data_IF_955709611943
#
_entry.id   IF_955709611943
#
_cell.length_a   1.000
_cell.length_b   1.000
_cell.length_c   1.000
_cell.angle_alpha   90.00
_cell.angle_beta   90.00
_cell.angle_gamma   90.00
#
_symmetry.space_group_name_H-M   'P 1'
#
loop_
_entity.id
_entity.type
_entity.pdbx_description
1 polymer ?
#
# COMPACT_ATOMS: atom_id res chain seq x y z
N UNK A 1 -2.85 -7.64 -9.01
CA UNK A 1 -3.84 -6.78 -9.19
C UNK A 1 -3.62 -5.76 -10.04
N UNK A 2 -4.67 -5.28 -10.57
CA UNK A 2 -4.88 -4.01 -11.54
C UNK A 2 -5.49 -3.23 -11.75
N UNK A 3 -5.08 -1.77 -11.07
CA UNK A 3 -6.09 -1.16 -10.75
C UNK A 3 -5.88 0.07 -11.74
N UNK A 4 -7.05 0.48 -12.36
CA UNK A 4 -7.89 1.43 -13.24
C UNK A 4 -7.52 2.98 -12.52
N UNK A 5 -5.98 3.13 -12.09
CA UNK A 5 -5.46 4.35 -11.61
C UNK A 5 -4.00 4.57 -12.29
N UNK A 6 -4.69 5.58 -13.76
CA UNK A 6 -3.56 6.22 -14.35
C UNK A 6 -2.38 7.01 -13.79
N UNK A 7 -2.28 7.27 -12.22
CA UNK A 7 -1.47 8.16 -12.00
C UNK A 7 -0.93 7.16 -11.03
N UNK A 8 -0.72 5.68 -10.92
CA UNK A 8 -0.18 5.16 -10.44
C UNK A 8 1.34 4.86 -11.29
N UNK A 9 2.88 5.25 -10.85
CA UNK A 9 3.73 5.52 -11.52
C UNK A 9 4.54 3.89 -11.57
N UNK A 10 5.50 3.88 -10.35
CA UNK A 10 6.15 2.71 -10.12
C UNK A 10 5.14 1.63 -9.10
N UNK A 11 5.53 0.49 -9.56
CA UNK A 11 4.95 -0.72 -8.37
C UNK A 11 5.55 -1.61 -8.00
N UNK A 12 6.14 -2.62 -6.95
CA UNK A 12 6.49 -3.44 -6.51
C UNK A 12 5.86 -4.51 -5.99
N UNK A 13 5.91 -5.75 -6.44
CA UNK A 13 5.49 -6.64 -5.33
C UNK A 13 6.55 -7.17 -4.41
N UNK A 14 5.99 -7.34 -2.67
CA UNK A 14 7.28 -7.80 -1.98
C UNK A 14 7.18 -9.16 -2.13
N UNK A 15 8.60 -10.16 -1.69
CA UNK A 15 8.77 -11.42 -0.95
C UNK A 15 9.14 -11.40 0.21
N UNK A 16 9.30 -12.32 0.84
CA UNK A 16 9.84 -12.60 1.99
C UNK A 16 11.26 -12.28 2.50
N UNK A 17 11.88 -12.15 1.07
CA UNK A 17 13.54 -11.57 1.14
C UNK A 17 13.34 -10.20 1.29
N UNK A 18 12.62 -9.30 0.46
CA UNK A 18 12.53 -7.90 -0.31
C UNK A 18 11.67 -7.06 0.78
N UNK A 19 10.45 -7.66 1.75
CA UNK A 19 9.48 -7.39 2.60
C UNK A 19 10.93 -5.94 3.70
N UNK A 20 10.04 -4.61 3.40
CA UNK A 20 11.09 -3.72 4.87
C UNK A 20 10.58 -4.05 6.42
N UNK A 21 9.59 -4.50 5.99
CA UNK A 21 8.82 -5.10 7.48
C UNK A 21 9.12 -5.98 7.65
N UNK A 22 9.83 -7.11 7.20
CA UNK A 22 10.06 -8.66 7.87
C UNK A 22 8.87 -9.18 8.15
N UNK A 23 7.71 -9.26 7.72
CA UNK A 23 6.65 -9.72 7.82
C UNK A 23 6.27 -10.68 7.30
N UNK A 24 5.85 -10.69 5.87
CA UNK A 24 5.44 -11.48 4.40
C UNK A 24 5.68 -13.18 4.93
N UNK A 25 4.50 -13.69 4.96
CA UNK A 25 4.49 -14.91 5.05
C UNK A 25 4.73 -15.35 6.75
N UNK A 26 4.92 -15.18 7.78
CA UNK A 26 5.07 -14.74 9.01
C UNK A 26 3.61 -15.51 9.05
N UNK A 27 3.64 -16.12 10.75
CA UNK A 27 2.42 -16.74 11.12
C UNK A 27 1.41 -15.12 11.25
N UNK A 28 0.30 -15.23 11.19
CA UNK A 28 -0.84 -13.92 11.60
C UNK A 28 -0.28 -12.44 10.89
N UNK A 29 0.47 -12.81 9.94
CA UNK A 29 0.87 -11.36 8.63
C UNK A 29 -0.09 -12.08 7.70
N UNK A 30 0.51 -10.89 6.93
CA UNK A 30 -0.08 -10.90 5.40
C UNK A 30 1.24 -11.80 4.36
N UNK A 31 0.03 -12.51 3.74
CA UNK A 31 0.91 -13.47 2.58
C UNK A 31 1.25 -12.93 1.41
N UNK A 32 0.63 -11.57 0.95
CA UNK A 32 1.17 -11.09 -0.50
C UNK A 32 1.16 -9.66 -0.09
N UNK A 33 1.60 -8.57 -0.70
CA UNK A 33 2.15 -7.11 -0.12
C UNK A 33 2.54 -6.49 -1.70
N UNK A 34 1.93 -5.67 -1.90
CA UNK A 34 2.21 -4.57 -3.07
C UNK A 34 2.27 -3.53 -2.93
N UNK A 35 3.38 -2.72 -3.01
CA UNK A 35 2.97 -1.45 -2.54
C UNK A 35 3.22 -0.65 -4.00
N UNK A 36 2.98 0.60 -4.14
CA UNK A 36 2.96 2.08 -5.50
C UNK A 36 3.01 3.24 -5.36
N UNK A 37 3.58 3.79 -5.91
CA UNK A 37 4.09 5.29 -6.35
C UNK A 37 2.85 5.63 -6.86
N UNK A 38 2.69 6.77 -6.47
CA UNK A 38 1.16 7.68 -7.19
C UNK A 38 1.83 9.01 -7.96
N UNK A 39 1.88 9.60 -9.26
CA UNK A 39 2.19 10.76 -9.52
C UNK A 39 2.08 11.94 -8.90
N UNK A 40 0.60 12.10 -8.45
CA UNK A 40 0.25 13.22 -8.04
C UNK A 40 0.96 13.47 -6.69
N UNK A 41 1.39 13.21 -5.61
CA UNK A 41 1.46 12.95 -4.36
C UNK A 41 3.80 12.50 -4.27
N UNK A 42 3.97 11.71 -5.16
CA UNK A 42 4.99 11.03 -4.75
C UNK A 42 5.61 12.25 -6.20
N UNK A 43 7.06 13.32 -5.87
CA UNK A 43 8.10 13.58 -6.41
C UNK A 43 8.67 13.55 -7.36
N UNK A 44 9.54 11.74 -7.22
CA UNK A 44 9.89 11.46 -8.24
C UNK A 44 9.11 11.40 -9.76
N UNK A 45 10.03 11.56 -11.04
CA UNK A 45 9.75 11.01 -12.14
C UNK A 45 10.09 9.58 -12.20
N UNK A 46 9.13 9.07 -12.66
CA UNK A 46 9.20 7.59 -13.41
C UNK A 46 8.59 7.05 -14.50
N UNK A 47 8.90 7.78 -15.62
CA UNK A 47 9.37 8.06 -16.85
C UNK A 47 10.58 7.00 -17.42
N UNK A 48 10.45 6.24 -18.23
CA UNK A 48 11.60 5.62 -19.03
C UNK A 48 12.74 6.22 -19.09
N UNK A 49 12.86 7.14 -19.09
CA UNK A 49 13.82 8.07 -19.05
C UNK A 49 15.26 7.95 -17.81
N UNK A 50 14.31 7.49 -16.95
CA UNK A 50 14.83 7.69 -15.15
C UNK A 50 14.53 6.48 -14.60
N UNK A 51 14.36 4.98 -15.99
CA UNK A 51 14.12 4.09 -14.87
C UNK A 51 15.13 3.53 -14.02
N UNK A 52 16.39 3.79 -14.24
CA UNK A 52 17.62 3.35 -14.20
C UNK A 52 17.76 4.26 -12.46
N UNK A 53 17.43 5.10 -12.40
CA UNK A 53 17.11 5.76 -10.92
C UNK A 53 16.46 5.60 -9.83
N UNK A 54 14.99 5.52 -10.96
CA UNK A 54 13.67 4.29 -10.47
C UNK A 54 13.99 3.00 -9.39
N UNK A 55 14.73 2.45 -10.29
CA UNK A 55 14.83 1.30 -9.68
C UNK A 55 16.36 1.04 -8.42
N UNK A 56 16.95 2.23 -8.69
CA UNK A 56 17.68 2.11 -7.29
C UNK A 56 16.66 2.95 -5.78
N UNK A 57 16.00 3.70 -6.07
CA UNK A 57 14.70 4.04 -4.93
C UNK A 57 14.47 2.74 -3.91
N UNK A 58 14.63 2.71 -2.43
CA UNK A 58 13.89 2.27 -1.90
C UNK A 58 12.10 2.11 -1.84
N UNK A 59 11.71 1.12 -2.07
CA UNK A 59 10.12 1.14 -1.95
C UNK A 59 9.46 1.85 -0.89
N UNK A 60 10.47 1.77 0.25
CA UNK A 60 9.92 2.35 1.17
C UNK A 60 9.97 3.96 1.40
N UNK A 61 10.18 4.60 -0.18
CA UNK A 61 10.30 5.86 -0.01
C UNK A 61 8.98 6.74 -1.19
N UNK A 62 8.14 5.06 -1.76
CA UNK A 62 7.29 5.90 -2.87
C UNK A 62 6.15 6.14 -1.90
N UNK A 63 5.52 7.17 -2.27
CA UNK A 63 4.34 8.00 -1.82
C UNK A 63 3.11 7.23 -2.72
N UNK A 64 2.25 6.49 -2.41
CA UNK A 64 1.41 6.06 -2.83
C UNK A 64 0.72 5.30 -1.86
N UNK A 65 0.28 3.66 -2.07
CA UNK A 65 -0.08 3.48 -1.15
C UNK A 65 0.44 1.63 -1.21
N UNK A 66 -0.39 0.58 -0.10
CA UNK A 66 0.25 -0.92 -0.38
C UNK A 66 -1.29 -1.74 -0.19
N UNK A 67 -0.95 -2.43 -0.48
CA UNK A 67 -2.17 -3.24 -0.35
C UNK A 67 -1.59 -4.60 0.02
N UNK A 68 -2.30 -5.18 1.41
CA UNK A 68 -1.91 -6.44 1.80
C UNK A 68 -2.99 -7.74 1.47
N UNK A 69 -2.30 -8.81 1.34
CA UNK A 69 -3.56 -9.92 1.81
C UNK A 69 -2.91 -11.23 2.96
N UNK A 70 -4.74 -11.28 3.14
CA UNK A 70 -4.46 -12.06 4.39
C UNK A 70 -4.78 -13.76 4.69
N UNK A 71 -4.56 -14.65 5.22
CA UNK A 71 -4.89 -16.23 5.31
C UNK A 71 -6.66 -15.65 5.39
N UNK A 72 -6.95 -15.16 6.49
CA UNK A 72 -8.24 -14.73 7.49
C UNK A 72 -8.58 -13.42 7.45
N UNK A 73 -9.71 -13.84 7.49
CA UNK A 73 -10.13 -12.25 8.83
C UNK A 73 -9.36 -12.05 10.16
N UNK A 74 -9.43 -12.88 10.79
CA UNK A 74 -8.82 -12.70 12.04
C UNK A 74 -7.29 -11.57 11.66
N UNK A 75 -6.33 -12.39 10.67
CA UNK A 75 -5.25 -11.93 11.01
C UNK A 75 -5.21 -10.19 10.10
N UNK A 76 -6.27 -10.03 9.30
CA UNK A 76 -6.60 -8.76 8.92
C UNK A 76 -6.52 -8.13 9.78
N UNK A 77 -7.66 -8.14 10.82
CA UNK A 77 -7.94 -7.48 11.74
C UNK A 77 -7.47 -7.13 13.00
N UNK A 78 -6.01 -8.07 13.54
CA UNK A 78 -4.92 -7.70 14.08
C UNK A 78 -3.89 -6.74 13.37
N UNK A 79 -3.66 -7.13 12.15
CA UNK A 79 -2.64 -6.18 11.29
C UNK A 79 -3.51 -4.62 11.21
N UNK A 80 -4.57 -4.55 11.01
CA UNK A 80 -5.31 -2.94 10.78
C UNK A 80 -5.25 -2.55 12.52
N UNK A 81 -5.68 -3.51 13.40
CA UNK A 81 -5.47 -2.59 14.63
C UNK A 81 -4.47 -2.17 15.22
N UNK A 82 -3.55 -2.64 15.09
CA UNK A 82 -2.07 -2.86 15.11
C UNK A 82 -1.53 -1.11 14.77
N UNK A 83 -2.03 -1.14 13.05
CA UNK A 83 -1.39 -0.31 12.24
C UNK A 83 -2.45 1.50 13.16
N UNK A 84 -3.80 0.96 13.19
CA UNK A 84 -4.32 2.26 13.42
C UNK A 84 -4.29 2.85 15.17
N UNK A 85 -3.78 1.60 15.96
CA UNK A 85 -3.44 2.10 17.63
C UNK A 85 -1.75 2.97 17.29
N UNK A 86 -0.97 2.26 16.36
CA UNK A 86 -0.07 3.54 15.90
C UNK A 86 -0.12 4.95 15.50
N UNK A 87 -1.60 4.81 14.88
CA UNK A 87 -1.71 6.15 14.21
C UNK A 87 -2.34 7.06 15.08
N UNK A 88 -3.32 6.22 15.84
CA UNK A 88 -3.82 7.28 17.47
C UNK A 88 -2.85 7.74 18.14
N UNK A 89 -1.59 7.41 18.06
CA UNK A 89 -0.65 7.64 19.43
C UNK A 89 -0.32 8.69 18.70
N UNK A 90 0.58 8.55 17.39
CA UNK A 90 1.56 9.11 16.61
C UNK A 90 0.53 9.28 15.55
N UNK A 91 0.05 11.09 15.46
CA UNK A 91 -0.86 11.36 13.80
C UNK A 91 0.28 11.26 13.17
N UNK A 92 1.52 11.61 13.13
CA UNK A 92 2.52 11.77 11.74
C UNK A 92 2.28 10.36 11.06
N UNK A 93 1.82 8.92 11.48
CA UNK A 93 1.52 7.71 10.71
C UNK A 93 0.87 7.82 10.25
N UNK A 94 -0.64 9.14 10.37
CA UNK A 94 -1.61 9.01 9.87
C UNK A 94 -2.05 8.43 8.24
N UNK A 95 -2.64 7.75 8.28
CA UNK A 95 -3.25 7.18 6.72
C UNK A 95 -4.39 7.01 6.57
N UNK A 96 -4.49 6.81 5.50
CA UNK A 96 -6.09 6.13 4.94
C UNK A 96 -6.39 5.02 5.01
N UNK A 97 -7.04 4.04 5.55
CA UNK A 97 -7.05 2.37 5.85
C UNK A 97 -8.06 2.15 5.14
N UNK A 98 -8.48 1.35 4.30
CA UNK A 98 -9.40 0.18 4.09
C UNK A 98 -9.28 -1.12 4.08
N UNK A 99 -10.20 -1.92 4.33
CA UNK A 99 -10.86 -3.58 4.46
C UNK A 99 -11.78 -3.84 3.16
N UNK A 100 -11.35 -4.71 2.68
CA UNK A 100 -12.34 -5.49 1.62
C UNK A 100 -11.67 -7.26 1.79
N UNK A 101 -12.87 -8.13 1.90
CA UNK A 101 -12.49 -9.34 2.03
C UNK A 101 -11.40 -9.60 2.73
N UNK A 102 -10.39 -10.18 1.97
CA UNK A 102 -9.01 -10.52 2.74
C UNK A 102 -8.11 -9.47 2.53
N UNK A 103 -8.49 -8.35 2.05
CA UNK A 103 -7.13 -7.26 1.80
C UNK A 103 -7.55 -6.23 2.72
N UNK A 104 -6.78 -5.91 3.07
CA UNK A 104 -5.93 -4.16 3.48
C UNK A 104 -5.07 -3.01 2.64
N UNK A 105 -5.58 -2.10 2.25
CA UNK A 105 -5.60 -0.85 1.69
C UNK A 105 -5.09 0.27 2.20
N UNK A 106 -3.56 0.31 2.38
CA UNK A 106 -3.39 1.21 2.82
C UNK A 106 -2.91 2.63 1.81
N UNK A 107 -3.43 4.17 2.00
CA UNK A 107 -3.34 5.23 1.10
C UNK A 107 -2.47 6.41 2.14
N UNK A 108 -1.10 6.91 1.32
CA UNK A 108 -0.73 7.93 2.28
C UNK A 108 -1.50 9.26 2.38
N UNK A 109 -1.14 9.55 3.78
CA UNK A 109 -1.95 10.69 4.32
C UNK A 109 -2.16 11.98 3.10
N UNK A 110 -0.91 12.22 2.36
CA UNK A 110 -0.84 13.22 1.78
C UNK A 110 -1.92 13.32 0.42
N UNK A 111 -2.67 12.35 0.24
CA UNK A 111 -3.99 12.13 -0.84
C UNK A 111 -5.32 12.91 0.12
N UNK A 112 -5.98 13.90 -1.25
CA UNK A 112 -6.97 14.23 -0.66
C UNK A 112 -8.57 13.06 -0.25
N UNK A 113 -9.52 13.51 0.20
CA UNK A 113 -10.37 12.48 0.46
C UNK A 113 -10.73 12.00 -0.64
N UNK A 114 -11.37 12.64 -1.41
CA UNK A 114 -11.10 12.53 -2.79
C UNK A 114 -10.64 11.43 -3.84
N UNK A 115 -8.99 11.60 -3.72
CA UNK A 115 -7.92 10.50 -4.01
C UNK A 115 -8.29 8.99 -3.37
N UNK A 116 -8.45 9.73 -2.27
CA UNK A 116 -8.21 8.26 -1.81
C UNK A 116 -9.41 7.31 -1.90
N UNK A 117 -10.56 8.24 -2.58
CA UNK A 117 -12.31 7.02 -2.40
C UNK A 117 -11.77 6.52 -3.84
N UNK A 118 -11.22 7.08 -5.07
CA UNK A 118 -10.97 6.51 -5.90
C UNK A 118 -10.32 4.96 -5.67
N UNK A 119 -9.51 5.10 -4.34
CA UNK A 119 -8.61 3.46 -4.43
C UNK A 119 -9.28 2.85 -3.59
N UNK A 120 -10.69 3.42 -2.55
CA UNK A 120 -11.81 2.66 -2.27
C UNK A 120 -12.45 1.95 -3.15
N UNK A 121 -12.80 2.46 -4.45
CA UNK A 121 -13.78 2.18 -5.44
C UNK A 121 -13.09 1.30 -6.14
N UNK A 122 -11.64 1.29 -6.33
CA UNK A 122 -11.19 -0.16 -7.28
C UNK A 122 -10.82 -0.79 -6.47
N UNK A 123 -10.58 -1.17 -4.99
CA UNK A 123 -10.62 -2.18 -4.17
C UNK A 123 -11.62 -2.75 -4.16
N UNK A 124 -12.92 -1.72 -4.20
CA UNK A 124 -14.40 -2.82 -3.89
C UNK A 124 -14.86 -3.60 -5.50
N UNK A 125 -14.09 -2.89 -6.20
CA UNK A 125 -14.41 -3.41 -7.56
C UNK A 125 -13.65 -4.66 -7.82
N UNK A 126 -11.95 -5.03 -7.38
CA UNK A 126 -11.54 -5.67 -7.52
C UNK A 126 -11.38 -6.83 -6.26
N UNK A 127 -11.81 -6.49 -5.31
CA UNK A 127 -12.73 -7.90 -4.66
C UNK A 127 -13.59 -7.73 -4.40
N UNK A 128 -14.86 -8.89 -5.03
CA UNK A 128 -15.75 -9.00 -4.45
C UNK A 128 -16.31 -10.32 -3.40
#
# INVERSE_FOLDING_TARGET
MKMNISTVGAMIDFDAKNDPNNQLGRPNQYLQKASWADTRIDPHDFSEENADEINKLDPAQYKGGTVEKFKNVADLNRRYNYIKNITLSMPVYNQYMYKKGLFLLRLDKEFTPVQAKEYEKELNRLVK
#
